data_IF_412214641812
#
_entry.id   IF_412214641812
#
_cell.length_a   1.000
_cell.length_b   1.000
_cell.length_c   1.000
_cell.angle_alpha   90.00
_cell.angle_beta   90.00
_cell.angle_gamma   90.00
#
_symmetry.space_group_name_H-M   'P 1'
#
loop_
_entity.id
_entity.type
_entity.pdbx_description
1 polymer ?
#
# COMPACT_ATOMS: atom_id res chain seq x y z
N UNK A 1 9.05 10.05 -12.54
CA UNK A 1 7.38 9.48 -13.08
C UNK A 1 7.42 8.60 -13.99
N UNK A 2 6.76 7.47 -13.72
CA UNK A 2 6.60 6.38 -14.24
C UNK A 2 5.26 6.53 -14.37
N UNK A 3 4.79 6.21 -16.12
CA UNK A 3 3.61 6.86 -16.57
C UNK A 3 2.96 5.51 -16.31
N UNK A 4 1.26 5.23 -15.86
CA UNK A 4 0.61 4.03 -16.16
C UNK A 4 0.18 3.69 -17.85
N UNK A 5 0.55 2.63 -17.78
CA UNK A 5 0.18 2.36 -19.16
C UNK A 5 -0.79 1.48 -18.78
N UNK A 6 -1.99 1.07 -19.84
CA UNK A 6 -3.29 0.24 -19.55
C UNK A 6 -2.26 -1.24 -20.01
N UNK A 7 -1.71 -1.32 -19.40
CA UNK A 7 -0.80 -3.05 -19.21
C UNK A 7 -1.29 -3.93 -18.32
N UNK A 8 -2.18 -4.92 -17.78
CA UNK A 8 -1.65 -6.15 -17.05
C UNK A 8 -0.28 -6.02 -16.12
N UNK A 9 -0.58 -5.17 -15.19
CA UNK A 9 0.65 -5.14 -14.43
C UNK A 9 0.37 -6.44 -12.87
N UNK A 10 1.19 -7.35 -13.41
CA UNK A 10 0.94 -7.93 -12.22
C UNK A 10 1.63 -7.50 -10.58
N UNK A 11 1.54 -6.67 -10.13
CA UNK A 11 2.11 -6.14 -9.29
C UNK A 11 2.04 -7.14 -8.09
N UNK A 12 2.74 -7.70 -6.91
CA UNK A 12 2.11 -8.26 -5.93
C UNK A 12 1.66 -7.77 -4.95
N UNK A 13 0.13 -7.67 -4.43
CA UNK A 13 -0.42 -6.97 -3.41
C UNK A 13 0.01 -7.05 -2.06
N UNK A 14 0.74 -7.86 -1.71
CA UNK A 14 1.04 -8.01 -0.53
C UNK A 14 1.86 -6.87 0.89
N UNK A 15 2.00 -5.98 -0.57
CA UNK A 15 3.07 -4.84 0.09
C UNK A 15 2.67 -3.79 0.78
N UNK A 16 0.94 -3.67 0.69
CA UNK A 16 0.10 -2.90 1.45
C UNK A 16 0.01 -3.54 2.86
N UNK A 17 0.90 -4.96 3.25
CA UNK A 17 1.31 -5.33 4.73
C UNK A 17 2.37 -4.96 5.35
N UNK A 18 3.14 -4.57 4.67
CA UNK A 18 4.78 -4.06 4.78
C UNK A 18 4.78 -3.07 5.81
N UNK A 19 4.54 -3.41 7.45
CA UNK A 19 4.62 -2.49 8.66
C UNK A 19 5.76 -1.65 8.66
N UNK A 20 6.42 -1.38 8.38
CA UNK A 20 7.54 -0.56 7.89
C UNK A 20 7.26 0.38 7.26
N UNK A 21 6.56 0.06 6.15
CA UNK A 21 6.20 1.11 4.95
C UNK A 21 5.24 2.45 5.49
N UNK A 22 5.60 3.50 5.44
CA UNK A 22 4.97 4.55 5.93
C UNK A 22 4.55 5.57 4.45
N UNK A 23 5.01 5.32 2.97
CA UNK A 23 4.54 5.88 2.20
C UNK A 23 3.46 5.06 0.60
N UNK A 24 2.55 5.82 0.27
CA UNK A 24 2.01 5.31 -0.66
C UNK A 24 1.41 5.99 -1.80
N UNK A 25 1.77 6.06 -3.19
CA UNK A 25 1.41 6.74 -4.18
C UNK A 25 0.32 5.83 -5.10
N UNK A 26 -0.65 6.62 -5.16
CA UNK A 26 -1.90 5.32 -6.36
C UNK A 26 -2.34 6.48 -7.11
N UNK A 27 -2.22 5.92 -8.48
CA UNK A 27 -2.95 6.34 -9.34
C UNK A 27 -4.03 5.54 -9.80
N UNK A 28 -4.74 6.02 -10.78
CA UNK A 28 -5.76 5.30 -11.68
C UNK A 28 -5.88 5.62 -13.25
N UNK A 29 -6.16 4.96 -13.89
CA UNK A 29 -6.45 5.03 -15.45
C UNK A 29 -7.81 4.51 -16.10
N UNK A 30 -8.28 4.86 -17.07
CA UNK A 30 -10.02 4.82 -17.72
C UNK A 30 -8.89 4.36 -19.23
N UNK A 31 -9.10 2.80 -19.06
CA UNK A 31 -8.70 2.33 -20.34
C UNK A 31 -10.34 2.28 -21.52
N UNK A 32 -9.24 2.00 -22.56
CA UNK A 32 -10.37 1.69 -23.70
C UNK A 32 -12.06 2.48 -23.93
N UNK A 33 -12.08 3.38 -23.10
CA UNK A 33 -13.12 4.56 -23.11
C UNK A 33 -13.83 4.54 -24.61
N UNK A 34 -13.17 4.66 -25.38
CA UNK A 34 -13.36 4.90 -26.91
C UNK A 34 -13.26 3.76 -27.58
N UNK A 35 -13.22 2.41 -27.09
CA UNK A 35 -13.29 1.10 -27.62
C UNK A 35 -14.98 0.67 -27.28
N UNK A 36 -15.21 0.80 -25.75
CA UNK A 36 -15.99 0.11 -25.17
C UNK A 36 -16.63 0.99 -24.21
N UNK A 37 -17.32 1.97 -24.48
CA UNK A 37 -17.85 3.45 -24.00
C UNK A 37 -18.71 2.71 -22.74
N UNK A 38 -19.22 1.82 -23.38
CA UNK A 38 -20.89 1.15 -22.34
C UNK A 38 -19.84 0.47 -20.73
N UNK A 39 -18.63 -0.44 -21.14
CA UNK A 39 -18.08 -0.81 -20.16
C UNK A 39 -16.12 -0.23 -19.88
N UNK A 40 -15.61 0.51 -19.53
CA UNK A 40 -14.56 0.75 -19.78
C UNK A 40 -13.36 0.14 -19.25
N UNK A 41 -12.56 -0.50 -19.12
CA UNK A 41 -11.98 -0.97 -18.07
C UNK A 41 -11.00 0.16 -17.38
N UNK A 42 -10.77 0.20 -15.69
CA UNK A 42 -10.01 0.79 -14.81
C UNK A 42 -8.71 0.38 -14.29
N UNK A 43 -7.65 0.63 -14.36
CA UNK A 43 -6.73 0.62 -14.27
C UNK A 43 -6.52 0.98 -12.56
N UNK A 44 -5.81 0.25 -11.71
CA UNK A 44 -5.41 0.93 -10.55
C UNK A 44 -4.06 0.62 -10.22
N UNK A 45 -2.94 1.37 -10.16
CA UNK A 45 -1.67 1.36 -9.33
C UNK A 45 -1.26 1.77 -8.34
N UNK A 46 -0.38 1.35 -6.96
CA UNK A 46 -0.41 1.63 -5.72
C UNK A 46 1.40 1.39 -6.09
N UNK A 47 2.20 2.19 -5.84
CA UNK A 47 3.70 2.21 -5.26
C UNK A 47 3.77 2.45 -3.68
N UNK A 48 4.41 1.64 -3.21
CA UNK A 48 5.06 1.60 -1.42
C UNK A 48 6.30 1.88 -2.21
N UNK A 49 6.51 2.94 -0.74
CA UNK A 49 7.70 3.26 -0.49
C UNK A 49 8.97 2.22 -0.26
N UNK A 50 9.73 2.41 0.42
CA UNK A 50 11.05 2.06 1.20
C UNK A 50 10.40 1.89 2.71
N UNK A 51 10.79 0.66 3.17
CA UNK A 51 11.30 -0.74 2.60
C UNK A 51 10.94 -1.15 1.65
N UNK A 52 11.49 -1.91 0.54
CA UNK A 52 10.10 -2.90 -0.40
C UNK A 52 10.24 -4.58 0.60
N UNK A 53 9.53 -5.21 -0.01
CA UNK A 53 9.53 -6.74 0.37
C UNK A 53 10.32 -7.27 -0.48
N UNK A 54 11.14 -7.92 0.04
CA UNK A 54 12.30 -8.73 -0.44
C UNK A 54 11.56 -10.15 0.34
N UNK A 55 11.96 -10.89 -0.77
CA UNK A 55 12.15 -12.56 -0.17
C UNK A 55 13.24 -13.06 1.12
N UNK A 56 12.59 -13.86 1.99
CA UNK A 56 12.59 -14.20 3.35
C UNK A 56 12.69 -12.74 4.23
N UNK A 57 12.09 -11.26 3.85
CA UNK A 57 11.99 -10.65 5.12
C UNK A 57 11.15 -10.56 5.75
N UNK A 58 11.29 -10.45 7.15
CA UNK A 58 9.48 -10.14 7.72
C UNK A 58 8.66 -9.30 7.10
N UNK A 59 7.48 -9.28 6.87
CA UNK A 59 7.41 -8.48 6.40
C UNK A 59 6.32 -7.41 7.72
N UNK A 60 6.27 -7.94 8.96
CA UNK A 60 5.88 -7.05 10.33
C UNK A 60 6.20 -7.73 11.34
N UNK A 61 6.38 -7.23 12.36
CA UNK A 61 7.04 -8.29 13.41
C UNK A 61 5.48 -8.48 14.16
N UNK A 62 5.87 -10.14 14.53
CA UNK A 62 4.65 -10.49 14.96
C UNK A 62 4.91 -10.16 17.26
N UNK A 63 3.63 -9.77 17.35
CA UNK A 63 3.78 -8.77 18.64
C UNK A 63 2.34 -8.44 19.14
N UNK A 64 2.14 -7.88 20.26
CA UNK A 64 1.25 -7.08 20.62
C UNK A 64 0.58 -5.75 19.53
N UNK A 65 -0.39 -5.54 19.60
CA UNK A 65 -0.50 -4.31 18.89
C UNK A 65 0.08 -3.01 18.92
N UNK A 66 0.38 -2.46 17.98
CA UNK A 66 1.18 -0.87 18.65
C UNK A 66 2.30 -0.98 19.81
N UNK A 67 2.86 -1.98 19.92
CA UNK A 67 3.89 -2.22 20.88
C UNK A 67 4.78 -1.22 20.18
N UNK A 68 4.90 -1.46 18.81
CA UNK A 68 5.94 -0.74 18.41
C UNK A 68 6.13 1.83 18.31
N UNK A 69 5.33 1.13 18.88
CA UNK A 69 4.85 2.87 18.84
C UNK A 69 4.10 2.81 20.64
N UNK A 70 4.42 2.11 21.56
CA UNK A 70 4.48 2.50 22.81
C UNK A 70 2.86 1.90 23.58
N UNK A 71 2.44 0.47 22.45
CA UNK A 71 1.22 -0.02 23.11
C UNK A 71 -0.12 0.53 23.28
N UNK A 72 -1.29 0.23 23.19
CA UNK A 72 -2.23 0.17 22.88
C UNK A 72 -3.15 1.26 23.56
N UNK A 73 -2.38 1.67 24.36
CA UNK A 73 -2.78 3.59 25.51
C UNK A 73 -1.82 4.57 25.01
N UNK A 74 -1.20 4.24 23.79
CA UNK A 74 -0.11 5.88 23.50
C UNK A 74 -1.40 6.08 22.40
N UNK A 75 -0.91 7.61 22.31
CA UNK A 75 -2.07 8.64 21.23
C UNK A 75 -1.45 8.37 19.89
N UNK A 76 -0.45 7.41 19.33
CA UNK A 76 -0.12 7.21 18.52
C UNK A 76 -0.66 5.38 17.65
N UNK A 77 -1.21 5.40 19.07
CA UNK A 77 -1.74 3.47 18.47
C UNK A 77 -3.41 3.77 18.29
N UNK A 78 -3.68 4.49 16.45
CA UNK A 78 -4.82 4.67 15.89
C UNK A 78 -5.39 3.22 15.65
N UNK A 79 -6.76 3.67 16.07
CA UNK A 79 -7.87 2.59 16.29
C UNK A 79 -7.13 1.52 16.79
N UNK A 80 -6.71 1.05 17.91
CA UNK A 80 -5.78 0.38 19.02
C UNK A 80 -5.29 -0.59 17.97
N UNK A 81 -4.95 -0.84 16.90
CA UNK A 81 -4.70 -0.82 15.36
C UNK A 81 -3.28 -1.11 14.53
N UNK A 82 -2.94 0.87 14.21
CA UNK A 82 -2.12 0.91 13.77
C UNK A 82 -1.38 1.83 14.22
N UNK A 83 0.25 2.18 14.14
CA UNK A 83 1.10 3.13 14.53
C UNK A 83 0.87 4.23 13.77
N UNK A 84 0.93 5.60 14.15
CA UNK A 84 0.62 6.74 13.40
C UNK A 84 2.17 7.53 13.03
N UNK A 85 2.37 7.37 12.15
CA UNK A 85 3.90 7.75 12.14
C UNK A 85 3.61 9.66 11.08
N UNK A 86 3.93 10.30 12.65
CA UNK A 86 4.38 12.13 11.92
C UNK A 86 5.02 12.01 11.75
N UNK A 87 5.28 11.84 9.80
CA UNK A 87 5.84 12.01 9.11
C UNK A 87 6.11 13.96 8.87
#
# INVERSE_FOLDING_TARGET
>A
MQSIYCVASKKKPFQAANGPTTKVGCAYAVCDADKNPEDPRIEFTCYYGEPHIDDNTEIYNIGRTCEACGGQEDERCIDKALCYNNA
#
